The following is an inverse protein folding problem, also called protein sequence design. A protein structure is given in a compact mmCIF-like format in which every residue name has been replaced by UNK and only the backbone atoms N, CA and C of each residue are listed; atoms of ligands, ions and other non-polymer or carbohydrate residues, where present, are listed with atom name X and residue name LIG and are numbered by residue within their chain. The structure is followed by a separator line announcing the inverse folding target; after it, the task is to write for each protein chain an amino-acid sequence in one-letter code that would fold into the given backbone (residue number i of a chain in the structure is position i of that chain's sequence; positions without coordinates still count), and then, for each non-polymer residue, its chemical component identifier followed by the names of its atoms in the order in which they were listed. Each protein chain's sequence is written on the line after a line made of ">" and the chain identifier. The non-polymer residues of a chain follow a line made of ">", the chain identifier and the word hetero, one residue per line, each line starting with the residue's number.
data_IF_407948748667
#
_entry.id   IF_407948748667
#
_cell.length_a   1.000
_cell.length_b   1.000
_cell.length_c   1.000
_cell.angle_alpha   90.00
_cell.angle_beta   90.00
_cell.angle_gamma   90.00
#
_symmetry.space_group_name_H-M   'P 1'
#
loop_
_entity.id
_entity.type
_entity.pdbx_description
1 polymer ?
#
# COMPACT_ATOMS: atom_id res chain seq x y z
N UNK A 1 -6.09 0.48 12.92
CA UNK A 1 -7.44 1.17 13.62
C UNK A 1 -7.71 0.84 14.85
N UNK A 2 -7.85 -0.20 15.71
CA UNK A 2 -8.11 -0.66 17.04
C UNK A 2 -6.85 0.42 17.56
N UNK A 3 -5.79 0.05 17.31
CA UNK A 3 -4.76 0.95 18.28
C UNK A 3 -4.87 2.62 18.20
N UNK A 4 -5.57 3.35 17.09
CA UNK A 4 -5.77 4.57 16.96
C UNK A 4 -6.99 5.25 18.20
N UNK A 5 -8.21 4.07 17.66
CA UNK A 5 -8.96 4.16 18.70
C UNK A 5 -8.57 4.55 20.33
N UNK A 6 -7.58 3.73 20.82
CA UNK A 6 -7.05 3.12 22.18
C UNK A 6 -6.02 4.38 22.57
N UNK A 7 -5.80 5.34 21.55
CA UNK A 7 -4.87 6.01 21.28
C UNK A 7 -4.20 6.77 22.56
N UNK A 8 -5.17 7.40 22.96
CA UNK A 8 -5.08 8.17 24.69
C UNK A 8 -4.21 7.17 25.71
N UNK A 9 -4.77 6.29 25.63
CA UNK A 9 -4.15 5.01 26.74
C UNK A 9 -2.50 4.91 26.28
N UNK A 10 -1.94 4.81 24.64
CA UNK A 10 -0.92 3.83 24.62
C UNK A 10 0.69 5.14 24.24
N UNK A 11 -0.07 5.97 23.90
CA UNK A 11 0.71 7.41 23.85
C UNK A 11 2.01 7.37 25.23
N UNK A 12 1.74 7.23 26.37
CA UNK A 12 2.40 7.41 27.52
C UNK A 12 2.89 5.62 27.73
N UNK A 13 3.07 5.24 26.73
CA UNK A 13 3.12 3.58 27.20
C UNK A 13 4.89 3.51 26.24
N UNK A 14 5.85 2.47 27.03
CA UNK A 14 6.71 2.49 27.16
C UNK A 14 6.83 1.26 25.06
N UNK A 15 5.84 0.75 25.44
CA UNK A 15 5.25 -0.26 24.15
C UNK A 15 5.28 0.30 22.96
N UNK A 16 5.36 2.38 22.80
CA UNK A 16 4.80 3.05 21.46
C UNK A 16 6.77 2.35 20.77
N UNK A 17 7.54 2.66 21.51
CA UNK A 17 8.78 2.99 21.09
C UNK A 17 9.32 1.17 20.21
N UNK A 18 9.09 0.17 20.97
CA UNK A 18 9.26 -0.95 20.30
C UNK A 18 8.45 -1.19 19.40
N UNK A 19 7.16 -0.78 19.61
CA UNK A 19 5.91 -1.00 18.22
C UNK A 19 7.13 0.09 16.72
N UNK A 20 7.05 1.11 17.23
CA UNK A 20 8.35 1.98 16.09
C UNK A 20 8.97 0.97 15.53
N UNK A 21 9.86 0.26 16.20
CA UNK A 21 11.28 -0.76 15.74
C UNK A 21 10.64 -1.79 14.91
N UNK A 22 9.54 -2.59 15.25
CA UNK A 22 8.74 -3.57 14.17
C UNK A 22 8.13 -3.42 12.99
N UNK A 23 7.35 -1.80 13.61
CA UNK A 23 6.93 -1.52 12.31
C UNK A 23 8.24 -1.16 10.78
N UNK A 24 8.45 -0.50 11.40
CA UNK A 24 9.90 -0.03 10.36
C UNK A 24 10.75 -1.55 10.04
N UNK A 25 10.70 -2.47 10.37
CA UNK A 25 11.34 -3.66 10.27
C UNK A 25 10.58 -4.36 9.03
N UNK A 26 8.64 -4.52 9.45
CA UNK A 26 8.06 -4.77 8.39
C UNK A 26 7.88 -4.63 7.39
N UNK A 27 8.19 -2.98 7.58
CA UNK A 27 8.14 -2.06 6.09
C UNK A 27 8.80 -2.30 4.84
N UNK A 28 10.29 -2.67 5.95
CA UNK A 28 11.48 -2.70 4.54
C UNK A 28 11.40 -3.99 4.43
N UNK A 29 11.32 -5.23 4.79
CA UNK A 29 10.80 -6.35 4.35
C UNK A 29 9.82 -6.64 3.53
N UNK A 30 8.68 -6.21 3.83
CA UNK A 30 7.88 -6.02 2.80
C UNK A 30 8.36 -5.49 1.47
N UNK A 31 8.95 -4.41 1.19
CA UNK A 31 9.69 -3.36 0.38
C UNK A 31 10.78 -4.47 -0.56
N UNK A 32 11.81 -5.16 0.41
CA UNK A 32 12.32 -6.16 -0.25
C UNK A 32 11.95 -7.10 -0.84
N UNK A 33 10.92 -7.90 -0.31
CA UNK A 33 10.10 -9.63 -0.70
C UNK A 33 9.28 -8.48 -1.74
N UNK A 34 8.65 -7.11 -2.00
CA UNK A 34 8.00 -7.11 -3.17
C UNK A 34 8.88 -7.05 -4.88
N UNK A 35 10.50 -6.69 -4.58
CA UNK A 35 10.91 -6.71 -5.64
C UNK A 35 11.46 -7.83 -6.22
N UNK A 36 11.20 -9.04 -5.67
CA UNK A 36 11.74 -10.11 -6.22
C UNK A 36 10.72 -11.23 -6.19
N UNK A 37 9.02 -11.02 -6.19
CA UNK A 37 8.03 -11.46 -6.81
C UNK A 37 7.31 -11.25 -8.17
N UNK A 38 7.03 -12.34 -8.43
CA UNK A 38 6.21 -12.11 -9.69
C UNK A 38 4.76 -12.05 -10.01
N UNK A 39 3.88 -12.38 -9.04
CA UNK A 39 2.51 -12.23 -9.25
C UNK A 39 2.14 -10.85 -8.86
N UNK A 40 1.28 -10.91 -9.66
CA UNK A 40 1.13 -8.92 -9.33
C UNK A 40 -0.05 -8.80 -8.22
N UNK A 41 -0.97 -9.86 -8.05
CA UNK A 41 -1.83 -9.31 -6.79
C UNK A 41 -0.78 -9.92 -5.44
N UNK A 42 0.29 -10.33 -5.37
CA UNK A 42 1.45 -10.28 -4.39
C UNK A 42 1.92 -9.09 -4.03
N UNK A 43 2.45 -8.67 -5.42
CA UNK A 43 3.23 -7.21 -5.38
C UNK A 43 2.25 -6.59 -4.44
N UNK A 44 1.09 -6.14 -5.04
CA UNK A 44 0.38 -5.16 -4.69
C UNK A 44 -0.07 -5.45 -3.10
N UNK A 45 -0.53 -6.82 -2.49
CA UNK A 45 -0.16 -6.91 -1.30
C UNK A 45 0.78 -6.87 -0.15
N UNK A 46 2.40 -6.89 -0.73
CA UNK A 46 2.91 -6.70 0.10
C UNK A 46 4.00 -5.27 -0.14
N UNK A 47 3.20 -4.32 -1.02
CA UNK A 47 2.94 -2.74 -0.53
C UNK A 47 1.66 -2.03 -0.04
N UNK A 48 0.58 -3.26 0.35
CA UNK A 48 0.19 -3.03 1.27
C UNK A 48 0.33 -3.15 2.73
N UNK A 49 1.38 -4.18 3.01
CA UNK A 49 1.99 -4.62 3.82
C UNK A 49 2.68 -3.67 4.54
N UNK A 50 3.57 -3.04 3.43
CA UNK A 50 4.79 -1.54 3.27
C UNK A 50 4.00 -0.55 4.00
N UNK A 51 2.37 -0.43 3.78
CA UNK A 51 1.84 1.19 3.76
C UNK A 51 1.59 1.26 5.52
N UNK A 52 1.17 -0.29 5.50
CA UNK A 52 0.33 -0.77 7.10
C UNK A 52 1.45 -0.57 8.35
N UNK A 53 2.96 -0.87 8.11
CA UNK A 53 3.99 -0.44 8.52
C UNK A 53 4.05 0.87 9.06
N UNK A 54 4.15 1.75 7.84
CA UNK A 54 4.28 3.18 7.90
C UNK A 54 3.25 3.79 8.48
N UNK A 55 1.93 3.28 8.59
CA UNK A 55 0.99 3.38 9.54
C UNK A 55 1.04 3.63 10.57
N UNK A 56 2.13 2.31 10.84
CA UNK A 56 2.12 2.21 12.60
C UNK A 56 3.02 2.75 12.98
N UNK A 57 3.96 3.12 12.03
CA UNK A 57 5.13 3.89 12.35
C UNK A 57 4.95 5.40 13.25
N UNK A 58 3.79 6.03 12.06
CA UNK A 58 3.03 7.07 12.21
C UNK A 58 2.44 7.19 13.92
N UNK A 59 1.80 6.37 13.70
CA UNK A 59 0.64 6.05 14.87
C UNK A 59 2.00 5.84 16.45
N UNK A 60 2.84 5.36 16.24
CA UNK A 60 3.79 5.17 17.32
C UNK A 60 4.57 6.39 17.55
N UNK A 61 4.80 7.10 16.87
CA UNK A 61 5.39 8.44 16.66
C UNK A 61 4.13 9.75 17.57
N UNK A 62 3.04 9.26 17.82
CA UNK A 62 1.85 10.20 18.52
C UNK A 62 0.98 10.93 17.60
N UNK A 63 1.12 10.60 16.48
CA UNK A 63 0.48 11.35 15.36
C UNK A 63 -0.72 10.27 14.96
N UNK A 64 -1.58 10.15 15.57
CA UNK A 64 -2.94 9.51 15.26
C UNK A 64 -3.75 9.93 14.31
N UNK A 65 -3.80 11.18 14.28
CA UNK A 65 -5.08 11.77 13.35
C UNK A 65 -4.29 11.47 11.65
N UNK A 66 -2.90 11.79 11.57
CA UNK A 66 -2.27 11.26 10.18
C UNK A 66 -2.29 10.07 10.03
N UNK A 67 -2.04 9.16 10.90
CA UNK A 67 -2.31 7.87 10.53
C UNK A 67 -3.66 6.99 9.80
N UNK A 68 -4.41 8.02 10.75
CA UNK A 68 -5.94 7.65 10.36
C UNK A 68 -6.40 8.41 8.78
N UNK A 69 -5.84 9.65 8.80
CA UNK A 69 -5.78 10.08 7.17
C UNK A 69 -4.90 9.43 5.92
N UNK A 70 -4.12 8.57 6.40
CA UNK A 70 -3.32 7.94 5.70
C UNK A 70 -4.06 6.57 5.10
N UNK A 71 -5.06 6.19 6.13
CA UNK A 71 -5.50 4.72 6.15
C UNK A 71 -6.89 4.85 5.62
N UNK A 72 -7.12 6.05 5.39
CA UNK A 72 -8.75 6.34 4.37
C UNK A 72 -8.11 6.56 3.39
N UNK A 73 -7.06 7.26 2.68
CA UNK A 73 -6.51 7.63 1.64
C UNK A 73 -5.78 6.55 0.91
N UNK A 74 -4.69 5.38 1.66
CA UNK A 74 -4.57 4.13 1.00
C UNK A 74 -5.79 3.06 0.63
N UNK A 75 -6.87 3.49 1.53
CA UNK A 75 -7.81 2.53 1.21
C UNK A 75 -8.28 2.56 -0.25
N UNK A 76 -8.45 3.98 -0.64
CA UNK A 76 -9.38 4.31 -1.95
C UNK A 76 -7.84 3.72 -3.13
N UNK A 77 -6.46 4.20 -2.71
CA UNK A 77 -5.62 3.88 -4.09
C UNK A 77 -5.46 1.95 -4.07
N UNK A 78 -5.30 1.65 -3.14
CA UNK A 78 -5.34 0.59 -3.51
C UNK A 78 -6.62 -0.21 -3.82
N UNK A 79 -7.74 -0.40 -3.24
CA UNK A 79 -8.81 -0.35 -4.08
C UNK A 79 -9.04 -0.30 -5.41
N UNK A 80 -8.54 0.73 -6.23
CA UNK A 80 -8.04 1.14 -7.21
C UNK A 80 -7.56 -0.02 -8.18
N UNK A 81 -6.36 0.08 -7.20
CA UNK A 81 -5.32 -0.78 -8.28
C UNK A 81 -5.45 -2.36 -8.14
N UNK A 82 -6.58 -2.71 -6.53
CA UNK A 82 -6.64 -4.34 -6.86
C UNK A 82 -7.97 -4.24 -8.20
N UNK A 83 -8.97 -3.66 -8.61
CA UNK A 83 -9.66 -3.24 -9.31
C UNK A 83 -8.97 -3.19 -10.61
N UNK A 84 -8.26 -2.61 -11.04
CA UNK A 84 -8.01 -2.68 -12.19
C UNK A 84 -6.85 -3.97 -12.83
N UNK A 85 -5.64 -4.32 -11.37
CA UNK A 85 -5.51 -5.74 -11.48
C UNK A 85 -6.09 -6.75 -11.91
N UNK A 86 -7.74 -6.86 -11.53
CA UNK A 86 -8.62 -7.67 -11.60
C UNK A 86 -9.05 -7.55 -12.44
N UNK A 87 -9.31 -6.73 -13.67
CA UNK A 87 -9.35 -6.61 -15.25
C UNK A 87 -8.00 -6.78 -15.68
N UNK A 88 -7.17 -6.88 -15.73
CA UNK A 88 -5.94 -7.20 -16.73
C UNK A 88 -6.07 -8.55 -16.14
N UNK A 89 -5.71 -9.38 -15.11
CA UNK A 89 -5.48 -10.98 -14.76
C UNK A 89 -6.92 -11.56 -15.40
N UNK A 90 -8.03 -11.56 -15.42
CA UNK A 90 -9.32 -11.39 -16.20
C UNK A 90 -9.03 -11.87 -17.12
N UNK A 91 -8.56 -10.31 -18.36
CA UNK A 91 -7.86 -10.23 -19.61
C UNK A 91 -7.01 -11.33 -20.25
N UNK A 92 -6.14 -11.92 -19.25
CA UNK A 92 -4.89 -12.48 -19.36
C UNK A 92 -5.30 -14.30 -18.86
N UNK A 93 -6.73 -14.07 -19.51
CA UNK A 93 -7.21 -15.94 -18.83
C UNK A 93 -6.64 -16.09 -17.84
N UNK A 94 -6.61 -15.26 -16.45
CA UNK A 94 -6.58 -15.94 -14.95
C UNK A 94 -4.82 -16.26 -15.17
N UNK A 95 -3.94 -15.63 -15.83
CA UNK A 95 -2.48 -15.45 -15.77
C UNK A 95 -1.92 -14.64 -14.65
N UNK A 96 -1.65 -14.44 -13.80
CA UNK A 96 -1.10 -13.16 -12.86
C UNK A 96 0.25 -12.92 -12.96
N UNK A 97 0.86 -13.17 -13.51
CA UNK A 97 2.53 -13.62 -13.51
C UNK A 97 3.21 -12.27 -14.56
N UNK A 98 3.71 -11.18 -13.77
CA UNK A 98 4.04 -9.90 -14.36
C UNK A 98 4.74 -10.34 -15.98
N UNK A 99 5.82 -11.26 -15.49
CA UNK A 99 6.93 -11.57 -17.36
C UNK A 99 5.95 -11.94 -18.35
N UNK A 100 4.76 -12.45 -17.99
CA UNK A 100 3.78 -12.59 -19.03
C UNK A 100 3.20 -11.33 -19.70
N UNK A 101 3.36 -9.98 -19.07
CA UNK A 101 2.26 -8.99 -18.97
C UNK A 101 2.66 -8.08 -19.98
N UNK A 102 2.71 -8.04 -21.14
CA UNK A 102 3.12 -6.42 -22.62
C UNK A 102 2.46 -6.06 -22.93
N UNK A 103 2.67 -4.83 -23.18
CA UNK A 103 1.57 -3.75 -23.75
C UNK A 103 0.50 -3.40 -23.13
N UNK A 104 -0.02 -3.21 -22.25
CA UNK A 104 -1.00 -3.35 -21.39
C UNK A 104 -1.74 -1.92 -21.70
N UNK A 105 -0.75 -0.88 -21.85
CA UNK A 105 -1.30 0.36 -22.13
C UNK A 105 -2.00 0.85 -23.55
N UNK A 106 -1.42 -0.20 -24.45
CA UNK A 106 -2.13 -0.23 -26.11
C UNK A 106 -3.50 -0.88 -25.51
N UNK A 107 -3.59 -2.01 -25.12
CA UNK A 107 -4.51 -2.70 -25.64
C UNK A 107 -6.18 -1.97 -24.26
N UNK A 108 -5.65 -1.80 -23.25
CA UNK A 108 -6.52 -1.43 -22.48
C UNK A 108 -6.25 0.41 -21.54
N UNK A 109 -6.04 1.00 -22.61
CA UNK A 109 -5.86 2.07 -22.30
C UNK A 109 -6.11 3.01 -20.58
N UNK A 110 -7.16 2.36 -20.87
CA UNK A 110 -7.96 3.37 -19.64
C UNK A 110 -7.77 2.51 -18.41
N UNK A 111 -7.45 1.16 -17.65
CA UNK A 111 -6.91 1.22 -16.70
C UNK A 111 -5.73 1.22 -16.61
N UNK A 112 -4.69 1.24 -17.75
CA UNK A 112 -3.31 1.43 -17.75
C UNK A 112 -3.10 2.98 -16.61
N UNK A 113 -3.93 3.56 -17.44
CA UNK A 113 -4.45 5.66 -17.02
C UNK A 113 -4.51 4.91 -15.53
N UNK A 114 -5.83 4.20 -14.65
CA UNK A 114 -6.12 4.43 -13.51
C UNK A 114 -5.25 3.78 -12.41
N UNK A 115 -4.38 2.52 -13.45
CA UNK A 115 -3.13 1.88 -12.39
C UNK A 115 -2.21 3.02 -12.29
N UNK A 116 -1.48 3.53 -13.16
CA UNK A 116 -0.71 4.74 -13.08
C UNK A 116 -0.98 5.70 -12.41
N UNK A 117 -2.38 6.13 -12.10
CA UNK A 117 -2.31 7.18 -11.18
C UNK A 117 -2.59 6.89 -9.72
N UNK A 118 -3.23 5.63 -9.58
CA UNK A 118 -3.19 5.06 -8.17
C UNK A 118 -1.65 4.68 -7.98
N UNK A 119 -0.70 4.07 -8.58
CA UNK A 119 0.82 3.79 -8.36
C UNK A 119 1.26 5.13 -7.86
N UNK A 120 1.34 6.18 -8.58
CA UNK A 120 1.86 7.50 -8.63
C UNK A 120 1.22 8.62 -7.42
N UNK A 121 -0.02 7.70 -7.10
CA UNK A 121 -0.46 7.71 -5.57
C UNK A 121 0.16 7.18 -4.47
N UNK A 122 0.17 6.42 -4.64
CA UNK A 122 1.00 5.75 -3.16
C UNK A 122 2.55 5.50 -3.28
N UNK A 123 3.19 6.02 -4.35
CA UNK A 123 4.45 6.33 -3.94
C UNK A 123 4.51 8.05 -3.63
N UNK A 124 3.54 9.02 -3.12
CA UNK A 124 3.55 10.29 -2.34
C UNK A 124 3.86 11.34 -3.80
N UNK A 125 3.38 11.01 -4.58
CA UNK A 125 3.62 12.29 -5.49
C UNK A 125 3.09 13.58 -5.31
N UNK A 126 3.44 15.04 -5.28
CA UNK A 126 2.92 16.19 -5.36
C UNK A 126 1.59 16.69 -5.49
N UNK A 127 0.60 16.73 -4.63
CA UNK A 127 -0.40 17.43 -5.15
C UNK A 127 -1.38 15.87 -5.67
N UNK A 128 -0.91 14.45 -5.07
CA UNK A 128 -2.30 13.60 -5.38
C UNK A 128 -2.40 13.22 -3.81
N UNK A 129 -3.06 12.31 -3.64
CA UNK A 129 -3.62 12.29 -2.48
C UNK A 129 -2.82 11.79 -1.40
N UNK A 130 -2.31 11.36 -1.76
CA UNK A 130 -1.01 10.38 -0.48
C UNK A 130 0.05 10.81 -0.71
N UNK A 131 0.37 12.51 -0.90
CA UNK A 131 1.59 12.96 -0.42
C UNK A 131 0.80 14.23 0.98
#
# INVERSE_FOLDING_TARGET
>A
YLLIRFNNLLVSMYFLKFLLLLSSLTMMMAGICANYEFDLKKIIALSTLSQLGLMMSILSMGFFDLAFFHLLTHAMFKALLFMCAGVIIHMMNNNQDIRMMGGISIFIPMTSLCMNISNLSLCGIPFLAGF
#
